data_IF_783484653434
#
_entry.id   IF_783484653434
#
_cell.length_a   1.000
_cell.length_b   1.000
_cell.length_c   1.000
_cell.angle_alpha   90.00
_cell.angle_beta   90.00
_cell.angle_gamma   90.00
#
_symmetry.space_group_name_H-M   'P 1'
#
loop_
_entity.id
_entity.type
_entity.pdbx_description
1 polymer ?
#
# COMPACT_ATOMS: atom_id res chain seq x y z
N UNK A 1 5.89 23.40 -33.49
CA UNK A 1 6.04 23.66 -32.21
C UNK A 1 5.04 22.47 -31.60
N UNK A 2 6.10 21.41 -30.95
CA UNK A 2 5.16 20.02 -30.59
C UNK A 2 4.62 20.64 -28.95
N UNK A 3 3.22 20.34 -29.16
CA UNK A 3 2.43 20.86 -28.00
C UNK A 3 3.00 19.64 -26.82
N UNK A 4 2.68 20.46 -25.61
CA UNK A 4 3.56 19.39 -24.44
C UNK A 4 2.75 18.48 -24.74
N UNK A 5 3.92 17.12 -24.71
CA UNK A 5 3.30 15.31 -24.27
C UNK A 5 2.07 16.10 -22.70
N UNK A 6 1.01 15.39 -22.34
CA UNK A 6 -0.01 16.13 -21.49
C UNK A 6 1.15 15.04 -19.79
N UNK A 7 0.67 15.63 -19.28
CA UNK A 7 1.68 14.57 -17.81
C UNK A 7 1.19 13.52 -17.51
N UNK A 8 1.68 12.84 -17.74
CA UNK A 8 0.87 11.23 -17.30
C UNK A 8 1.02 11.28 -15.48
N UNK A 9 -0.54 10.68 -15.62
CA UNK A 9 -1.04 10.42 -13.88
C UNK A 9 -0.03 9.25 -13.14
N UNK A 10 0.90 9.02 -12.70
CA UNK A 10 1.60 8.49 -11.75
C UNK A 10 0.86 7.66 -10.83
N UNK A 11 0.56 6.52 -10.79
CA UNK A 11 -0.35 6.29 -9.77
C UNK A 11 0.60 6.04 -8.55
N UNK A 12 0.12 5.74 -7.62
CA UNK A 12 0.20 5.28 -6.28
C UNK A 12 0.68 3.70 -5.95
N UNK A 13 1.06 2.69 -7.43
CA UNK A 13 1.55 1.97 -7.19
C UNK A 13 2.66 1.68 -6.19
N UNK A 14 4.10 2.66 -7.58
CA UNK A 14 5.30 1.99 -7.56
C UNK A 14 6.05 3.77 -6.84
N UNK A 15 5.27 4.89 -6.67
CA UNK A 15 6.33 6.41 -6.63
C UNK A 15 6.82 6.95 -7.36
N UNK A 16 7.65 7.98 -7.44
CA UNK A 16 8.33 8.50 -7.78
C UNK A 16 9.06 9.94 -7.47
N UNK A 17 10.33 9.59 -7.47
CA UNK A 17 10.98 10.49 -6.75
C UNK A 17 11.59 11.92 -7.64
N UNK A 18 11.35 12.90 -7.02
CA UNK A 18 12.07 13.82 -7.15
C UNK A 18 13.12 14.41 -7.69
N UNK A 19 13.76 15.25 -8.50
CA UNK A 19 15.26 15.01 -9.44
C UNK A 19 16.03 15.30 -7.96
N UNK A 20 15.69 16.14 -7.04
CA UNK A 20 16.84 16.49 -6.28
C UNK A 20 16.98 15.61 -5.24
N UNK A 21 16.10 14.62 -4.77
CA UNK A 21 16.11 13.45 -4.19
C UNK A 21 16.71 12.51 -4.69
N UNK A 22 16.37 12.06 -6.10
CA UNK A 22 17.23 11.38 -6.92
C UNK A 22 18.90 11.31 -7.13
N UNK A 23 19.13 12.79 -7.22
CA UNK A 23 20.28 13.33 -6.99
C UNK A 23 21.25 12.82 -5.81
N UNK A 24 20.44 13.11 -4.35
CA UNK A 24 20.91 12.42 -3.20
C UNK A 24 21.24 10.79 -3.05
N UNK A 25 20.31 10.24 -3.53
CA UNK A 25 20.68 9.06 -3.66
C UNK A 25 21.43 8.25 -4.67
N UNK A 26 21.67 9.23 -5.76
CA UNK A 26 23.01 8.81 -6.70
C UNK A 26 24.44 9.30 -5.81
N UNK A 27 24.22 10.46 -5.29
CA UNK A 27 25.37 10.86 -3.97
C UNK A 27 25.74 9.58 -3.36
N UNK A 28 24.96 9.25 -2.54
CA UNK A 28 25.16 7.83 -1.61
C UNK A 28 25.59 6.95 -2.02
N UNK A 29 24.88 6.08 -3.03
CA UNK A 29 25.67 5.63 -3.97
C UNK A 29 27.12 5.46 -4.68
N UNK A 30 27.30 6.64 -4.94
CA UNK A 30 28.83 6.85 -5.42
C UNK A 30 29.18 6.79 -4.25
N UNK A 31 29.04 7.10 -2.80
CA UNK A 31 30.10 7.51 -1.70
C UNK A 31 30.15 5.76 -1.14
N UNK A 32 29.08 4.98 -0.80
CA UNK A 32 28.74 3.39 -1.10
C UNK A 32 29.97 3.06 -1.74
N UNK A 33 30.08 3.09 -3.23
CA UNK A 33 30.96 2.45 -3.59
C UNK A 33 32.33 2.76 -4.01
N UNK A 34 32.61 4.41 -3.24
CA UNK A 34 34.13 5.03 -3.13
C UNK A 34 34.91 4.55 -2.28
N UNK A 35 33.94 4.20 -1.12
CA UNK A 35 34.59 3.39 0.17
C UNK A 35 34.13 2.25 0.96
N UNK A 36 33.55 0.98 0.41
CA UNK A 36 32.35 0.34 0.68
C UNK A 36 32.35 -0.37 2.11
N UNK A 37 33.64 -0.92 2.67
CA UNK A 37 33.55 -1.20 4.21
C UNK A 37 33.49 -0.16 5.19
N UNK A 38 34.06 0.74 4.99
CA UNK A 38 33.84 2.45 5.89
C UNK A 38 32.55 2.46 5.67
N UNK A 39 31.99 3.08 4.77
CA UNK A 39 30.45 3.22 4.17
C UNK A 39 29.72 2.55 4.88
N UNK A 40 29.61 0.75 4.67
CA UNK A 40 28.85 0.26 5.44
C UNK A 40 28.63 0.09 6.35
N UNK A 41 29.77 0.15 7.14
CA UNK A 41 30.19 -0.14 8.80
C UNK A 41 29.85 1.07 9.34
N UNK A 42 30.62 2.64 9.20
CA UNK A 42 30.37 3.42 9.69
C UNK A 42 29.64 4.55 9.49
N UNK A 43 29.24 4.90 7.95
CA UNK A 43 28.55 5.93 7.66
C UNK A 43 26.93 5.52 7.33
N UNK A 44 27.03 5.20 7.10
CA UNK A 44 25.67 4.18 6.66
C UNK A 44 24.55 4.16 7.79
N UNK A 45 25.15 3.49 9.12
CA UNK A 45 24.33 3.65 10.35
C UNK A 45 24.17 4.88 10.61
N UNK A 46 24.87 5.43 10.81
CA UNK A 46 24.93 7.45 10.89
C UNK A 46 23.58 8.17 10.14
N UNK A 47 23.18 7.47 8.96
CA UNK A 47 22.40 7.90 7.91
C UNK A 47 21.37 7.40 8.14
N UNK A 48 21.50 5.90 8.59
CA UNK A 48 20.18 5.45 8.90
C UNK A 48 19.61 5.63 9.75
N UNK A 49 20.51 5.96 11.16
CA UNK A 49 19.50 7.03 12.67
C UNK A 49 19.18 8.50 12.09
N UNK A 50 19.83 9.32 11.27
CA UNK A 50 19.12 10.32 10.87
C UNK A 50 17.79 10.55 10.86
N UNK A 51 17.66 9.26 9.38
CA UNK A 51 16.14 9.24 8.37
C UNK A 51 15.12 8.28 9.72
N UNK A 52 15.53 7.97 11.09
CA UNK A 52 15.01 6.68 11.63
C UNK A 52 14.50 7.93 12.51
N UNK A 53 14.64 8.54 13.12
CA UNK A 53 14.77 10.59 13.62
C UNK A 53 13.66 11.03 13.04
N UNK A 54 14.12 11.64 11.88
CA UNK A 54 13.51 12.19 11.31
C UNK A 54 12.06 11.64 11.18
N UNK A 55 12.06 10.07 10.52
CA UNK A 55 10.80 10.05 10.05
C UNK A 55 9.86 9.52 11.32
N UNK A 56 10.46 9.10 12.61
CA UNK A 56 10.01 8.82 13.74
C UNK A 56 9.34 10.80 13.72
N UNK A 57 9.31 11.48 14.06
CA UNK A 57 9.19 12.88 14.50
C UNK A 57 8.09 13.21 13.38
N UNK A 58 8.17 12.56 12.44
CA UNK A 58 6.90 13.02 11.31
C UNK A 58 5.78 12.01 11.70
N UNK A 59 6.12 11.57 12.58
CA UNK A 59 5.24 9.97 12.52
C UNK A 59 4.67 9.92 13.89
N UNK A 60 4.94 11.64 14.90
CA UNK A 60 5.30 11.46 16.14
C UNK A 60 5.44 10.04 16.85
N UNK A 61 6.12 9.47 16.90
CA UNK A 61 6.11 8.20 17.44
C UNK A 61 7.78 8.18 18.16
N UNK A 62 8.75 7.27 19.02
CA UNK A 62 9.59 7.59 19.33
C UNK A 62 10.47 6.69 18.38
N UNK A 63 11.88 7.14 18.46
CA UNK A 63 12.53 6.63 17.13
C UNK A 63 13.13 5.42 17.39
N UNK A 64 13.02 4.58 18.58
CA UNK A 64 13.50 3.68 19.61
C UNK A 64 12.18 2.35 18.51
N UNK A 65 10.82 2.96 18.10
CA UNK A 65 10.16 1.94 17.95
C UNK A 65 10.11 2.33 15.98
N UNK A 66 10.76 3.22 15.59
CA UNK A 66 10.90 2.96 14.28
C UNK A 66 12.24 1.99 13.39
N UNK A 67 12.12 1.46 12.82
CA UNK A 67 13.20 0.69 11.86
C UNK A 67 12.89 0.95 10.51
N UNK A 68 13.66 0.36 9.60
CA UNK A 68 13.20 0.84 7.93
C UNK A 68 13.16 -0.27 7.52
N UNK A 69 12.74 -0.95 6.58
CA UNK A 69 12.99 -2.10 5.28
C UNK A 69 12.39 -2.14 4.23
N UNK A 70 12.40 -2.92 3.41
CA UNK A 70 12.71 -2.68 2.19
C UNK A 70 11.62 -2.50 1.59
N UNK A 71 10.09 -2.55 1.85
CA UNK A 71 9.01 -2.42 1.24
C UNK A 71 7.89 -3.04 2.30
N UNK A 72 6.95 -2.59 2.03
CA UNK A 72 5.42 -2.93 3.10
C UNK A 72 5.20 -4.90 3.24
N UNK A 73 5.43 -5.56 1.82
CA UNK A 73 5.18 -6.71 1.80
C UNK A 73 6.59 -7.35 2.30
N UNK A 74 7.59 -6.64 2.92
CA UNK A 74 8.91 -7.53 3.45
C UNK A 74 8.24 -7.00 4.95
N UNK A 75 7.54 -5.91 5.55
CA UNK A 75 7.27 -5.59 6.52
C UNK A 75 6.15 -6.42 7.28
N UNK A 76 5.32 -7.04 6.73
CA UNK A 76 4.10 -7.72 6.97
C UNK A 76 4.56 -9.10 6.96
N UNK A 77 5.69 -9.75 6.26
CA UNK A 77 6.39 -11.27 6.52
C UNK A 77 6.70 -10.77 7.86
N UNK A 78 7.75 -9.85 7.87
CA UNK A 78 8.50 -9.72 9.20
C UNK A 78 7.80 -10.01 10.43
N UNK A 79 6.35 -8.70 10.52
CA UNK A 79 5.47 -9.33 11.71
C UNK A 79 5.00 -10.74 11.43
N UNK A 80 4.56 -10.92 10.97
CA UNK A 80 4.00 -12.55 10.49
C UNK A 80 4.66 -13.93 10.72
N UNK A 81 5.78 -13.65 10.20
CA UNK A 81 7.05 -14.70 10.36
C UNK A 81 7.80 -14.95 11.64
N UNK A 82 7.35 -13.87 12.42
CA UNK A 82 8.19 -13.68 13.79
C UNK A 82 6.95 -14.39 15.02
N UNK A 83 5.68 -14.08 14.94
CA UNK A 83 5.09 -14.62 16.03
C UNK A 83 4.82 -16.36 16.01
N UNK A 84 4.93 -16.71 17.34
CA UNK A 84 4.89 -17.59 18.06
C UNK A 84 3.25 -18.40 18.22
N UNK A 85 3.04 -18.97 17.58
CA UNK A 85 1.94 -19.59 17.59
C UNK A 85 1.38 -20.93 18.33
N UNK A 86 0.35 -20.35 19.56
CA UNK A 86 0.22 -21.33 20.70
C UNK A 86 0.16 -22.98 19.90
N UNK A 87 0.75 -23.31 21.07
CA UNK A 87 0.52 -24.79 20.78
C UNK A 87 -0.85 -25.82 20.88
N UNK A 88 -1.95 -24.84 21.72
CA UNK A 88 -3.24 -25.51 21.46
C UNK A 88 -3.93 -25.75 20.05
N UNK A 89 -2.96 -25.04 19.27
CA UNK A 89 -3.59 -24.90 17.78
C UNK A 89 -4.59 -24.14 17.55
N UNK A 90 -5.11 -23.08 18.51
CA UNK A 90 -6.48 -22.18 18.51
C UNK A 90 -6.16 -20.79 17.99
N UNK A 91 -4.81 -20.63 17.84
CA UNK A 91 -5.01 -19.16 17.15
C UNK A 91 -5.55 -19.05 15.84
N UNK A 92 -6.12 -17.93 15.37
CA UNK A 92 -6.41 -17.63 14.01
C UNK A 92 -6.00 -16.14 13.82
N UNK A 93 -5.74 -15.94 12.54
CA UNK A 93 -5.29 -14.28 11.61
C UNK A 93 -6.86 -13.91 10.93
N UNK A 94 -7.21 -12.93 11.37
CA UNK A 94 -8.39 -12.29 10.99
C UNK A 94 -7.69 -11.02 9.87
N UNK A 95 -8.10 -11.31 9.05
CA UNK A 95 -7.99 -10.37 7.74
C UNK A 95 -9.54 -9.46 6.62
N UNK A 96 -9.19 -9.01 6.27
CA UNK A 96 -10.14 -8.54 5.13
C UNK A 96 -10.73 -8.50 3.51
N UNK A 97 -11.62 -9.09 2.94
CA UNK A 97 -11.56 -9.18 1.99
C UNK A 97 -10.80 -8.62 0.75
N UNK A 98 -10.38 -7.23 1.14
CA UNK A 98 -9.57 -5.90 0.38
C UNK A 98 -7.99 -6.01 0.48
N UNK A 99 -7.90 -6.76 1.28
CA UNK A 99 -6.47 -6.82 1.42
C UNK A 99 -5.10 -7.10 0.44
N UNK A 100 -4.46 -6.54 0.57
CA UNK A 100 -3.39 -6.86 -0.72
C UNK A 100 -2.90 -8.16 -0.65
N UNK A 101 -3.03 -8.45 -2.32
CA UNK A 101 -3.05 -9.86 -2.33
C UNK A 101 -1.10 -10.49 -1.69
N UNK A 102 -0.18 -9.84 -2.07
CA UNK A 102 0.71 -10.04 -1.39
C UNK A 102 1.04 -10.59 0.36
N UNK A 103 0.16 -9.94 0.96
CA UNK A 103 -0.25 -9.90 2.45
C UNK A 103 -1.21 -10.92 2.75
N UNK A 104 -1.99 -10.70 1.72
CA UNK A 104 -3.34 -12.25 1.93
C UNK A 104 -2.72 -13.35 1.82
N UNK A 105 -1.54 -13.59 -0.01
CA UNK A 105 -0.76 -14.73 0.05
C UNK A 105 0.13 -15.12 1.56
N UNK A 106 0.75 -14.03 1.76
CA UNK A 106 1.55 -14.67 3.28
C UNK A 106 0.60 -15.02 4.50
N UNK A 107 -0.37 -14.60 4.98
CA UNK A 107 -1.44 -15.39 5.56
C UNK A 107 -1.84 -16.90 4.72
N UNK A 108 -1.73 -16.80 3.77
CA UNK A 108 -2.19 -18.52 3.23
C UNK A 108 -0.69 -18.67 3.46
N UNK A 109 0.58 -18.68 3.28
CA UNK A 109 1.99 -19.34 3.39
C UNK A 109 2.02 -19.68 4.62
N UNK A 110 1.91 -18.89 5.36
CA UNK A 110 1.63 -19.29 6.75
C UNK A 110 0.90 -20.05 7.76
N UNK A 111 -0.30 -20.63 7.32
CA UNK A 111 -1.41 -21.45 7.58
C UNK A 111 -1.52 -22.67 6.90
N UNK A 112 -0.74 -22.70 5.76
CA UNK A 112 -0.71 -23.97 4.93
C UNK A 112 0.93 -24.65 5.31
N UNK A 113 1.69 -23.62 6.30
CA UNK A 113 2.91 -24.51 6.41
C UNK A 113 2.95 -24.83 8.24
N UNK A 114 1.95 -24.05 8.74
CA UNK A 114 2.01 -24.17 10.29
C UNK A 114 0.78 -24.91 10.67
N UNK A 115 0.33 -26.13 10.83
CA UNK A 115 -0.79 -26.15 11.52
C UNK A 115 -1.51 -25.57 12.98
N UNK A 116 -0.72 -25.12 13.79
CA UNK A 116 -0.91 -24.09 14.92
C UNK A 116 -1.86 -23.25 14.75
N UNK A 117 -2.06 -22.43 13.44
CA UNK A 117 -2.81 -21.17 12.86
C UNK A 117 -4.03 -21.66 12.12
N UNK A 118 -5.10 -21.03 12.27
CA UNK A 118 -6.04 -20.79 11.07
C UNK A 118 -5.47 -19.16 10.66
N UNK A 119 -6.58 -19.05 9.57
CA UNK A 119 -7.16 -17.53 8.67
C UNK A 119 -8.84 -17.26 9.28
N UNK A 120 -9.25 -16.30 8.47
CA UNK A 120 -10.51 -15.97 8.37
C UNK A 120 -10.90 -14.68 8.05
N UNK A 121 -11.19 -14.26 6.89
CA UNK A 121 -11.79 -13.31 6.25
C UNK A 121 -13.12 -12.81 6.26
N UNK A 122 -12.83 -11.22 6.66
CA UNK A 122 -14.11 -10.34 7.04
C UNK A 122 -14.53 -10.12 5.85
N UNK A 123 -15.93 -9.99 5.21
CA UNK A 123 -15.78 -9.73 4.01
C UNK A 123 -16.40 -8.07 4.34
N UNK A 124 -15.72 -7.31 3.26
CA UNK A 124 -16.02 -5.58 3.46
C UNK A 124 -16.55 -5.47 1.78
N UNK A 125 -18.13 -4.67 1.67
CA UNK A 125 -18.80 -4.41 0.48
C UNK A 125 -19.00 -3.27 0.32
N UNK A 126 -17.49 -2.15 -0.14
CA UNK A 126 -17.78 -1.24 -0.71
C UNK A 126 -18.63 -1.04 -1.73
N UNK A 127 -19.34 0.45 -2.32
CA UNK A 127 -19.52 1.21 -1.04
C UNK A 127 -20.55 0.82 -0.47
N UNK A 128 -21.09 0.27 -0.16
CA UNK A 128 -22.29 -0.41 0.35
C UNK A 128 -22.00 0.09 2.14
N UNK A 129 -21.12 -0.76 2.59
CA UNK A 129 -20.13 -0.52 3.72
C UNK A 129 -19.66 0.62 4.39
N UNK A 130 -20.53 1.20 5.17
CA UNK A 130 -20.14 2.58 6.35
C UNK A 130 -19.34 1.88 7.08
N UNK A 131 -18.18 2.58 7.43
CA UNK A 131 -17.07 2.44 8.11
C UNK A 131 -17.63 1.79 9.80
N UNK A 132 -18.90 1.75 10.58
CA UNK A 132 -19.15 0.86 11.71
C UNK A 132 -19.46 -0.19 10.96
N UNK A 133 -20.00 -0.40 9.84
CA UNK A 133 -21.00 -1.79 9.30
C UNK A 133 -19.48 -2.82 9.10
N UNK A 134 -18.19 -2.09 8.61
CA UNK A 134 -16.60 -2.67 8.69
C UNK A 134 -16.39 -2.87 10.22
N UNK A 135 -16.39 -2.08 10.99
CA UNK A 135 -16.16 -2.54 12.29
C UNK A 135 -16.86 -3.52 13.40
N UNK A 136 -18.61 -3.73 13.05
CA UNK A 136 -19.45 -4.12 13.35
C UNK A 136 -18.78 -6.04 12.74
N UNK A 137 -18.49 -5.97 11.26
CA UNK A 137 -18.77 -7.15 10.79
C UNK A 137 -17.05 -7.95 11.45
N UNK A 138 -16.52 -6.83 12.12
CA UNK A 138 -14.63 -7.52 12.71
C UNK A 138 -15.06 -8.10 14.29
N UNK A 139 -16.06 -7.29 14.73
CA UNK A 139 -16.36 -7.52 15.77
C UNK A 139 -17.14 -9.17 16.25
N UNK A 140 -18.23 -9.27 15.05
CA UNK A 140 -19.15 -10.52 14.44
C UNK A 140 -18.11 -11.84 14.38
N UNK A 141 -16.99 -11.64 13.70
CA UNK A 141 -16.15 -12.58 13.15
C UNK A 141 -15.14 -12.84 14.65
N UNK A 142 -14.51 -12.17 15.17
CA UNK A 142 -14.18 -12.32 16.49
C UNK A 142 -14.85 -13.21 17.33
N UNK A 143 -16.20 -12.80 17.16
CA UNK A 143 -17.29 -13.77 18.17
C UNK A 143 -17.30 -14.73 18.26
N UNK A 144 -17.55 -14.86 16.70
CA UNK A 144 -18.08 -16.34 15.95
C UNK A 144 -16.73 -17.18 15.71
N UNK A 145 -15.43 -16.64 15.64
CA UNK A 145 -13.91 -17.13 16.17
C UNK A 145 -13.83 -17.87 17.34
N UNK A 146 -14.60 -17.35 18.32
CA UNK A 146 -14.66 -17.78 20.13
C UNK A 146 -15.20 -19.01 20.07
N UNK A 147 -16.37 -18.77 19.63
CA UNK A 147 -17.49 -19.70 19.53
C UNK A 147 -17.46 -21.22 19.25
N UNK A 148 -16.66 -21.27 18.24
CA UNK A 148 -15.85 -22.05 17.63
C UNK A 148 -14.83 -22.14 18.07
N UNK A 149 -14.42 -21.94 19.26
CA UNK A 149 -13.28 -22.68 20.04
C UNK A 149 -11.93 -22.18 19.53
N UNK A 150 -11.88 -21.09 18.57
CA UNK A 150 -10.69 -20.68 18.42
C UNK A 150 -9.89 -19.18 18.90
N UNK A 151 -9.45 -18.66 18.95
CA UNK A 151 -8.23 -17.64 19.71
C UNK A 151 -8.14 -16.52 18.39
N UNK A 152 -8.70 -15.57 18.18
CA UNK A 152 -7.93 -14.28 17.31
C UNK A 152 -7.38 -13.89 17.73
N UNK A 153 -5.63 -14.01 17.35
CA UNK A 153 -4.76 -13.52 17.49
C UNK A 153 -4.36 -12.46 17.27
N UNK A 154 -4.40 -12.16 15.72
CA UNK A 154 -3.42 -10.69 15.01
C UNK A 154 -4.72 -10.70 13.87
N UNK A 155 -5.32 -9.03 13.95
CA UNK A 155 -5.71 -8.62 12.55
C UNK A 155 -4.75 -8.06 11.61
N UNK A 156 -5.19 -8.18 10.26
CA UNK A 156 -4.25 -7.49 9.10
C UNK A 156 -5.11 -6.69 8.46
N UNK A 157 -5.29 -5.37 8.26
CA UNK A 157 -5.91 -4.68 7.69
C UNK A 157 -5.51 -3.49 7.28
N UNK A 158 -5.95 -2.55 6.11
CA UNK A 158 -5.47 -1.26 5.56
C UNK A 158 -5.40 -0.35 6.64
N UNK A 159 -4.78 0.75 6.22
CA UNK A 159 -4.82 2.13 6.44
C UNK A 159 -5.78 2.33 5.21
N UNK A 160 -5.08 2.23 4.20
CA UNK A 160 -5.87 2.59 2.85
C UNK A 160 -5.97 1.26 1.67
N UNK A 161 -6.77 0.76 1.91
CA UNK A 161 -6.38 -0.23 0.38
C UNK A 161 -6.68 -0.41 -0.76
N UNK A 162 -5.73 -0.99 -1.16
CA UNK A 162 -5.00 -0.95 -2.52
C UNK A 162 -6.20 -1.08 -4.02
N UNK A 163 -7.08 -2.01 -3.94
CA UNK A 163 -8.42 -2.44 -4.72
C UNK A 163 -9.36 -2.67 -3.80
N UNK A 164 -10.64 -1.82 -4.42
CA UNK A 164 -10.33 -0.15 -4.49
C UNK A 164 -9.55 0.46 -4.02
N UNK A 165 -8.84 1.78 -3.86
CA UNK A 165 -8.12 2.59 -4.01
C UNK A 165 -9.04 3.65 -2.50
N UNK A 166 -9.31 2.71 -1.21
CA UNK A 166 -10.37 3.89 -0.52
C UNK A 166 -9.86 3.63 1.08
N UNK A 167 -9.84 4.51 1.76
CA UNK A 167 -9.61 4.78 3.36
C UNK A 167 -10.55 3.80 4.05
N UNK A 168 -9.35 3.06 4.62
CA UNK A 168 -10.40 2.29 5.42
C UNK A 168 -10.68 2.60 7.30
N UNK A 169 -11.33 2.05 7.45
CA UNK A 169 -11.91 3.07 9.25
C UNK A 169 -10.57 2.20 10.19
N UNK A 170 -9.54 1.97 9.70
CA UNK A 170 -8.14 1.47 10.92
C UNK A 170 -7.95 2.16 12.40
N UNK A 171 -8.42 3.25 12.33
CA UNK A 171 -8.41 3.57 13.78
C UNK A 171 -9.57 2.91 14.83
N UNK A 172 -10.80 3.16 13.85
CA UNK A 172 -11.66 2.36 14.66
C UNK A 172 -11.55 0.78 14.96
N UNK A 173 -10.62 0.00 14.01
CA UNK A 173 -10.86 -1.77 13.91
C UNK A 173 -9.34 -1.76 14.98
N UNK A 174 -8.45 -0.52 14.93
CA UNK A 174 -7.18 -0.43 16.04
C UNK A 174 -8.04 -0.63 17.18
N UNK A 175 -8.68 0.42 17.63
CA UNK A 175 -9.94 0.63 19.29
C UNK A 175 -10.43 -0.98 19.02
N UNK A 176 -11.06 -1.32 18.67
CA UNK A 176 -12.21 -2.67 18.64
C UNK A 176 -11.30 -3.57 19.03
N UNK A 177 -9.72 -4.07 18.07
CA UNK A 177 -8.40 -4.49 18.26
C UNK A 177 -8.25 -4.85 19.82
N UNK A 178 -7.26 -3.67 20.05
CA UNK A 178 -7.75 -3.48 22.06
C UNK A 178 -8.49 -3.69 22.73
N UNK A 179 -9.78 -3.39 22.68
CA UNK A 179 -10.87 -4.05 23.64
C UNK A 179 -11.34 -5.46 23.71
N UNK A 180 -10.94 -5.74 22.26
CA UNK A 180 -11.45 -7.42 22.11
C UNK A 180 -9.50 -8.41 22.37
N UNK A 181 -8.77 -7.76 22.68
CA UNK A 181 -7.25 -8.56 23.46
C UNK A 181 -6.72 -9.08 21.74
N UNK A 182 -6.87 -8.54 20.55
CA UNK A 182 -6.55 -9.13 18.96
C UNK A 182 -5.20 -7.80 19.08
N UNK A 183 -4.19 -8.55 18.61
CA UNK A 183 -3.15 -7.68 18.24
C UNK A 183 -3.54 -7.15 16.73
N UNK A 184 -3.04 -6.00 16.63
CA UNK A 184 -3.73 -4.95 15.47
C UNK A 184 -2.58 -4.85 14.72
N UNK A 185 -1.86 -5.58 13.37
CA UNK A 185 -1.30 -5.36 12.31
C UNK A 185 -1.91 -4.28 11.03
N UNK A 186 -1.60 -2.68 11.25
CA UNK A 186 -2.07 -1.98 10.05
C UNK A 186 -1.17 -1.95 9.25
N UNK A 187 -1.73 -2.25 7.83
CA UNK A 187 -0.61 -1.95 6.69
C UNK A 187 -1.15 -0.94 6.10
N UNK A 188 -0.39 0.24 6.31
CA UNK A 188 -0.16 1.65 5.93
C UNK A 188 0.73 1.61 4.91
N UNK A 189 0.55 0.36 3.93
CA UNK A 189 1.51 0.94 2.72
C UNK A 189 1.37 1.95 1.76
N UNK A 190 -0.28 2.49 1.99
CA UNK A 190 -0.45 3.55 1.09
C UNK A 190 -1.25 4.33 2.43
N UNK A 191 0.17 5.32 2.86
CA UNK A 191 -0.34 6.23 4.34
C UNK A 191 0.73 7.22 4.36
N UNK A 192 2.11 7.33 4.63
CA UNK A 192 2.92 8.34 5.03
C UNK A 192 3.08 8.96 3.74
N UNK A 193 3.13 10.13 4.18
CA UNK A 193 2.96 11.65 2.94
C UNK A 193 1.85 11.95 2.54
N UNK A 194 0.59 10.89 2.77
CA UNK A 194 -0.42 11.07 1.95
C UNK A 194 -1.61 11.19 3.29
N UNK A 195 -1.32 10.56 4.63
CA UNK A 195 -2.17 10.97 5.53
C UNK A 195 -1.51 11.56 6.90
N UNK A 196 -2.23 12.30 7.49
CA UNK A 196 -2.02 12.44 9.01
C UNK A 196 -1.55 11.51 9.69
N UNK A 197 -0.83 11.52 10.05
CA UNK A 197 -0.31 10.41 11.10
C UNK A 197 0.40 10.49 12.81
N UNK A 198 -0.43 10.16 13.34
CA UNK A 198 0.22 9.98 14.61
C UNK A 198 -0.06 8.94 15.43
N UNK A 199 1.62 8.16 15.44
CA UNK A 199 1.42 6.31 15.68
C UNK A 199 1.57 6.82 17.50
N UNK A 200 1.75 7.04 18.01
CA UNK A 200 1.29 7.56 19.64
C UNK A 200 0.12 7.67 19.95
N UNK A 201 -0.42 8.60 19.20
CA UNK A 201 -2.26 8.35 19.28
C UNK A 201 -2.85 7.85 18.73
N UNK A 202 -2.76 6.79 17.91
CA UNK A 202 -3.13 5.64 16.61
C UNK A 202 -2.67 3.98 17.79
N UNK A 203 -1.84 3.77 18.42
CA UNK A 203 -0.99 2.75 19.73
C UNK A 203 -1.43 1.69 18.87
N UNK A 204 -1.26 1.59 17.82
CA UNK A 204 -1.42 -0.28 17.10
C UNK A 204 -0.08 -0.79 17.40
N UNK A 205 -0.41 -2.13 17.73
CA UNK A 205 0.40 -3.25 17.78
C UNK A 205 1.97 -3.20 16.86
N UNK A 206 1.65 -3.12 15.70
CA UNK A 206 2.52 -2.93 14.29
C UNK A 206 1.95 -2.21 13.36
N UNK A 207 2.74 -1.03 12.84
CA UNK A 207 2.22 -0.35 11.70
C UNK A 207 3.80 -0.19 10.86
N UNK A 208 3.39 -0.24 9.54
CA UNK A 208 4.07 -0.39 8.68
C UNK A 208 3.44 0.80 7.58
N UNK A 209 4.48 1.23 6.23
CA UNK A 209 4.18 2.37 5.44
C UNK A 209 5.36 2.29 4.72
N UNK A 210 5.22 2.35 3.24
CA UNK A 210 6.20 2.80 1.90
C UNK A 210 6.46 4.34 1.74
N UNK A 211 7.62 4.53 2.30
CA UNK A 211 8.01 5.87 1.99
C UNK A 211 8.36 6.18 0.45
N UNK A 212 8.46 4.97 -0.60
CA UNK A 212 8.69 5.36 -1.36
C UNK A 212 7.75 5.41 -2.39
N UNK A 213 6.39 5.56 -1.58
CA UNK A 213 4.74 5.65 -2.52
C UNK A 213 4.86 7.14 -2.55
N UNK A 214 4.28 7.87 -1.41
CA UNK A 214 3.87 8.44 -1.45
C UNK A 214 4.76 10.00 -0.56
N UNK A 215 5.92 9.55 0.18
CA UNK A 215 6.53 10.14 0.83
C UNK A 215 8.12 10.45 -0.01
N UNK A 216 7.64 10.81 -1.58
CA UNK A 216 8.93 10.46 -2.51
C UNK A 216 10.43 10.13 -2.09
N UNK A 217 10.54 9.56 -1.31
CA UNK A 217 11.63 8.44 -1.30
C UNK A 217 12.13 7.44 -2.05
N UNK A 218 12.94 6.98 -2.86
CA UNK A 218 13.64 6.31 -3.40
C UNK A 218 13.15 4.76 -3.70
N UNK A 219 12.98 4.17 -4.33
CA UNK A 219 11.87 2.49 -4.02
C UNK A 219 12.69 2.14 -3.43
N UNK A 220 12.48 0.58 -2.69
CA UNK A 220 12.98 -0.16 -1.87
C UNK A 220 13.40 0.63 -0.65
N UNK A 221 12.19 1.42 0.26
CA UNK A 221 11.98 2.03 1.33
C UNK A 221 10.52 1.78 2.26
N UNK A 222 10.20 1.32 3.26
CA UNK A 222 9.38 1.26 4.25
C UNK A 222 9.55 1.39 5.36
N UNK A 223 8.98 2.27 6.04
CA UNK A 223 8.75 2.23 7.28
C UNK A 223 8.21 0.84 8.38
N UNK A 224 8.83 0.58 9.73
CA UNK A 224 8.26 -0.66 10.34
C UNK A 224 8.06 0.37 11.94
N UNK A 225 7.00 0.28 12.29
CA UNK A 225 7.20 0.65 13.35
C UNK A 225 6.52 -0.37 14.67
N UNK A 226 7.50 -0.65 15.59
CA UNK A 226 6.78 -1.40 16.82
C UNK A 226 6.51 -0.86 17.66
N UNK A 227 6.35 -0.59 18.44
CA UNK A 227 5.69 0.06 20.03
C UNK A 227 6.91 -0.74 21.05
N UNK A 228 7.44 -0.53 21.72
CA UNK A 228 8.36 -1.04 23.11
C UNK A 228 8.07 -2.74 23.43
N UNK A 229 6.68 -2.75 23.85
CA UNK A 229 5.96 -3.47 24.49
C UNK A 229 6.11 -4.75 23.35
N UNK A 230 6.01 -4.75 22.31
CA UNK A 230 5.72 -5.78 21.40
C UNK A 230 7.49 -6.04 20.50
N UNK A 231 8.09 -5.12 20.97
CA UNK A 231 9.78 -5.32 19.74
C UNK A 231 11.06 -6.84 20.30
N UNK A 232 10.04 -7.67 22.00
CA UNK A 232 10.62 -8.49 22.01
C UNK A 232 9.70 -9.58 20.91
N UNK A 233 8.78 -9.48 20.20
CA UNK A 233 7.84 -10.61 19.55
C UNK A 233 8.90 -10.52 17.70
N UNK A 234 9.51 -9.86 17.55
CA UNK A 234 10.38 -9.39 16.70
C UNK A 234 11.40 -9.46 16.63
N UNK A 235 11.97 -10.78 16.79
CA UNK A 235 13.39 -11.54 17.11
C UNK A 235 14.17 -11.65 15.83
N UNK A 236 13.76 -11.83 14.84
CA UNK A 236 14.61 -11.88 13.77
C UNK A 236 14.09 -11.06 12.50
N UNK A 237 15.00 -9.98 11.67
CA UNK A 237 14.57 -9.56 10.63
C UNK A 237 14.80 -10.81 9.40
N UNK A 238 14.12 -10.11 8.59
CA UNK A 238 13.86 -11.00 7.28
C UNK A 238 14.52 -10.57 5.83
N UNK A 239 15.80 -11.14 5.50
CA UNK A 239 16.19 -12.62 5.97
C UNK A 239 17.05 -12.26 7.09
N UNK A 240 17.20 -13.50 8.23
CA UNK A 240 17.74 -13.47 9.21
C UNK A 240 19.25 -13.03 9.07
N UNK A 241 19.84 -12.12 9.68
CA UNK A 241 21.28 -11.65 9.77
C UNK A 241 21.69 -11.95 11.13
N UNK A 242 23.59 -11.15 10.81
CA UNK A 242 24.32 -10.54 12.00
C UNK A 242 23.85 -10.08 13.56
N UNK A 243 22.44 -9.53 13.24
CA UNK A 243 22.04 -8.79 14.39
C UNK A 243 20.73 -9.95 15.20
N UNK A 244 20.57 -11.36 14.57
CA UNK A 244 19.94 -12.51 15.54
C UNK A 244 20.81 -12.78 16.60
N UNK A 245 20.69 -12.63 17.90
CA UNK A 245 20.69 -13.57 19.17
C UNK A 245 20.05 -14.57 19.30
N UNK A 246 20.79 -15.57 19.44
CA UNK A 246 19.71 -17.49 19.79
C UNK A 246 19.58 -17.05 21.20
N UNK A 247 18.47 -17.45 21.72
CA UNK A 247 18.39 -17.77 23.00
C UNK A 247 19.44 -19.07 23.12
N UNK A 248 19.62 -20.15 22.49
CA UNK A 248 19.57 -21.44 22.66
C UNK A 248 20.72 -21.88 22.44
N UNK A 249 21.39 -21.23 21.04
CA UNK A 249 22.58 -21.53 21.25
C UNK A 249 23.59 -20.42 20.74
N UNK A 250 25.24 -20.58 20.77
CA UNK A 250 26.50 -20.01 20.93
C UNK A 250 26.22 -19.00 20.13
N UNK A 251 26.91 -17.97 20.61
CA UNK A 251 26.56 -16.37 20.28
C UNK A 251 27.79 -16.64 19.10
N UNK A 252 27.54 -15.90 17.79
CA UNK A 252 27.69 -15.84 16.53
C UNK A 252 28.54 -14.48 16.65
N UNK A 253 30.37 -14.11 16.11
CA UNK A 253 30.27 -13.06 15.54
C UNK A 253 29.49 -12.14 14.90
N UNK A 254 29.04 -10.57 15.23
CA UNK A 254 28.45 -10.12 14.40
C UNK A 254 29.95 -8.81 13.99
N UNK A 255 29.59 -8.89 12.65
CA UNK A 255 31.02 -8.20 12.20
C UNK A 255 30.92 -6.66 12.18
N UNK A 256 29.77 -5.77 12.25
CA UNK A 256 29.22 -4.53 12.21
C UNK A 256 29.91 -4.20 13.87
N UNK A 257 30.19 -2.59 14.26
CA UNK A 257 30.47 -1.98 15.36
C UNK A 257 29.24 -2.00 16.10
N UNK A 258 29.63 -3.08 17.22
CA UNK A 258 28.89 -2.53 18.49
C UNK A 258 28.54 -0.77 18.90
N UNK A 259 26.73 -0.84 18.78
CA UNK A 259 26.86 0.80 19.54
C UNK A 259 25.62 0.36 20.62
N UNK A 260 26.44 0.30 21.91
CA UNK A 260 24.90 0.13 22.83
C UNK A 260 24.38 1.01 23.65
N UNK A 261 24.21 2.29 23.02
CA UNK A 261 23.18 3.06 22.73
C UNK A 261 21.67 2.86 22.19
N UNK A 262 21.79 1.23 21.53
CA UNK A 262 20.77 1.07 20.20
C UNK A 262 20.26 0.11 20.89
N UNK A 263 18.62 -0.02 21.11
CA UNK A 263 18.14 -1.57 21.31
C UNK A 263 18.73 -2.45 20.41
N UNK A 264 18.47 -3.59 20.89
CA UNK A 264 18.76 -4.99 20.38
C UNK A 264 17.70 -5.38 19.12
N UNK A 265 16.57 -4.58 19.13
CA UNK A 265 15.58 -4.60 18.11
C UNK A 265 16.05 -3.64 17.23
N UNK A 266 16.55 -2.20 16.98
CA UNK A 266 16.87 -1.61 16.38
C UNK A 266 18.47 -2.06 15.63
N UNK A 267 19.22 -2.50 16.07
CA UNK A 267 20.11 -2.98 15.91
C UNK A 267 20.20 -3.96 15.05
N UNK A 268 19.16 -5.00 14.91
CA UNK A 268 19.08 -5.89 14.31
C UNK A 268 18.72 -5.42 12.42
N UNK A 269 18.12 -4.54 12.39
CA UNK A 269 17.52 -4.04 11.58
C UNK A 269 18.68 -2.73 10.75
N UNK A 270 19.92 -2.92 11.54
CA UNK A 270 20.78 -2.36 10.37
C UNK A 270 21.12 -3.10 9.70
N UNK A 271 21.45 -4.33 9.58
CA UNK A 271 21.46 -4.93 8.40
C UNK A 271 21.13 -6.62 8.54
N UNK A 272 20.45 -6.49 7.21
CA UNK A 272 19.72 -7.77 6.60
C UNK A 272 20.01 -8.75 5.33
N UNK A 273 21.40 -8.43 5.53
CA UNK A 273 22.41 -8.50 4.36
C UNK A 273 22.56 -7.75 2.75
N UNK A 274 23.52 -7.62 2.28
CA UNK A 274 24.29 -6.99 1.59
C UNK A 274 23.76 -6.65 0.64
N UNK A 275 22.92 -5.73 0.35
CA UNK A 275 22.05 -4.74 -0.17
C UNK A 275 22.10 -3.08 -0.51
N UNK A 276 21.30 -2.74 -1.91
CA UNK A 276 21.74 -1.02 -1.77
C UNK A 276 20.18 -0.26 -0.58
N UNK A 277 21.15 -0.43 0.15
CA UNK A 277 20.15 0.52 1.11
C UNK A 277 20.15 2.05 1.27
N UNK A 278 20.68 2.78 0.05
CA UNK A 278 21.07 4.13 0.29
C UNK A 278 20.06 4.74 -0.45
N UNK A 279 18.39 4.36 -0.66
CA UNK A 279 17.44 4.82 -0.22
C UNK A 279 16.73 5.35 1.05
N UNK A 280 17.18 4.27 1.78
CA UNK A 280 16.82 4.41 3.62
C UNK A 280 17.43 6.20 4.45
N UNK A 281 18.42 6.15 3.40
CA UNK A 281 19.20 7.32 3.86
C UNK A 281 18.65 8.86 3.57
N UNK A 282 17.79 8.64 2.65
CA UNK A 282 16.98 9.52 1.86
C UNK A 282 15.61 10.02 2.30
N UNK A 283 15.15 8.94 3.21
CA UNK A 283 14.02 9.78 4.22
C UNK A 283 14.28 11.05 4.46
N UNK A 284 15.62 11.33 5.40
CA UNK A 284 15.55 12.87 5.96
C UNK A 284 15.60 13.74 4.89
N UNK A 285 16.64 13.24 3.84
CA UNK A 285 16.06 14.21 2.62
C UNK A 285 14.69 14.56 2.23
N UNK A 286 13.95 13.69 1.85
CA UNK A 286 12.77 13.57 1.14
C UNK A 286 12.10 14.61 2.18
N UNK A 287 12.07 14.09 3.71
CA UNK A 287 11.45 15.02 4.49
C UNK A 287 11.27 16.43 4.76
N UNK A 288 12.64 16.91 4.58
CA UNK A 288 13.40 18.15 4.78
C UNK A 288 12.90 18.98 3.60
N UNK A 289 12.98 18.38 1.93
CA UNK A 289 12.59 18.45 0.81
C UNK A 289 11.18 19.48 0.90
N UNK A 290 10.17 18.00 0.93
CA UNK A 290 8.95 18.12 1.34
C UNK A 290 8.54 19.42 2.15
N UNK A 291 9.44 19.44 3.53
CA UNK A 291 9.17 20.72 4.07
C UNK A 291 9.18 22.02 3.53
N UNK A 292 10.21 22.08 3.18
CA UNK A 292 10.80 23.55 3.03
C UNK A 292 10.54 23.90 1.26
N UNK A 293 10.49 23.12 0.20
CA UNK A 293 10.17 23.22 -1.08
C UNK A 293 8.54 23.66 -1.39
N UNK A 294 7.56 22.29 -0.77
CA UNK A 294 6.10 22.16 -0.87
C UNK A 294 5.41 22.66 -0.04
N UNK A 295 5.99 23.50 1.53
CA UNK A 295 5.45 23.99 2.41
C UNK A 295 4.55 23.01 3.57
N UNK A 296 5.57 21.87 3.45
CA UNK A 296 5.34 20.89 5.12
C UNK A 296 3.83 20.14 4.30
N UNK A 297 3.68 19.40 5.20
CA UNK A 297 2.81 18.08 5.14
C UNK A 297 0.95 18.61 5.14
N UNK A 298 0.91 19.44 5.85
CA UNK A 298 -0.54 19.71 5.98
C UNK A 298 -0.81 20.45 4.68
N UNK A 299 0.26 21.12 4.14
CA UNK A 299 -0.16 21.86 2.59
C UNK A 299 -0.54 20.64 1.71
N UNK A 300 0.50 19.56 1.32
CA UNK A 300 0.63 18.48 0.60
C UNK A 300 -0.11 17.91 0.53
N UNK A 301 -0.82 17.10 1.97
CA UNK A 301 -2.12 16.24 2.30
C UNK A 301 -3.31 17.21 1.51
N UNK A 302 -3.60 18.18 2.45
CA UNK A 302 -4.87 19.13 1.79
C UNK A 302 -5.29 19.19 0.20
N UNK A 303 -3.92 19.49 -0.56
CA UNK A 303 -4.11 19.82 -2.15
C UNK A 303 -3.89 17.99 -2.24
N UNK A 304 -3.39 16.94 -2.58
CA UNK A 304 -3.52 15.63 -2.57
C UNK A 304 -5.02 15.45 -2.44
N UNK A 305 -5.82 15.44 -1.82
CA UNK A 305 -6.89 14.74 -0.76
C UNK A 305 -8.31 15.86 -1.88
N UNK A 306 -8.38 17.36 -1.89
CA UNK A 306 -9.03 17.86 -2.62
C UNK A 306 -8.78 17.88 -4.26
N UNK A 307 -7.78 17.51 -4.67
CA UNK A 307 -7.80 17.17 -6.32
C UNK A 307 -8.21 15.67 -6.68
N UNK A 308 -7.69 15.03 -5.69
CA UNK A 308 -8.55 13.03 -5.62
C UNK A 308 -9.89 13.79 -5.67
N UNK A 309 -10.70 14.03 -4.49
CA UNK A 309 -12.44 14.44 -4.90
C UNK A 309 -12.72 15.50 -5.76
N UNK A 310 -11.86 16.63 -6.04
CA UNK A 310 -12.52 17.25 -7.50
C UNK A 310 -12.01 16.71 -8.50
N UNK A 311 -10.96 16.41 -8.43
CA UNK A 311 -11.04 15.52 -10.05
C UNK A 311 -11.43 14.32 -10.34
N UNK A 312 -11.96 13.30 -9.14
CA UNK A 312 -12.66 12.00 -9.50
C UNK A 312 -14.18 12.35 -9.56
N UNK A 313 -14.87 13.28 -9.19
CA UNK A 313 -16.24 13.83 -9.63
C UNK A 313 -15.88 14.75 -10.92
N UNK A 314 -14.94 15.34 -11.21
CA UNK A 314 -14.75 16.00 -12.78
C UNK A 314 -14.66 14.35 -13.80
N UNK A 315 -13.92 13.53 -13.40
CA UNK A 315 -14.12 12.29 -14.12
C UNK A 315 -15.42 11.52 -14.15
N UNK A 316 -16.25 11.48 -12.59
CA UNK A 316 -17.06 10.81 -13.22
C UNK A 316 -18.29 11.21 -14.00
N UNK A 317 -18.49 12.33 -13.67
CA UNK A 317 -19.06 13.82 -14.78
C UNK A 317 -18.92 13.77 -16.63
N UNK A 318 -17.63 13.31 -16.55
CA UNK A 318 -17.74 13.28 -18.14
C UNK A 318 -17.13 11.63 -18.44
N UNK A 319 -17.53 11.04 -17.61
CA UNK A 319 -17.88 9.25 -18.36
C UNK A 319 -19.73 8.84 -17.96
N UNK A 320 -20.30 9.80 -17.31
CA UNK A 320 -21.41 9.87 -17.12
C UNK A 320 -21.39 8.52 -16.12
N UNK A 321 -21.06 8.90 -14.91
CA UNK A 321 -20.89 7.67 -13.97
C UNK A 321 -20.62 8.38 -12.96
N UNK A 322 -20.38 7.71 -11.67
CA UNK A 322 -20.38 7.91 -10.46
C UNK A 322 -18.94 7.90 -9.28
N UNK A 323 -18.00 8.14 -8.65
CA UNK A 323 -17.29 8.10 -7.93
C UNK A 323 -17.77 6.74 -6.93
N UNK A 324 -16.85 6.12 -6.73
CA UNK A 324 -17.23 5.13 -5.57
C UNK A 324 -16.82 5.82 -4.47
N UNK A 325 -17.83 6.13 -3.57
CA UNK A 325 -17.88 6.71 -2.03
C UNK A 325 -19.16 6.17 -1.49
N UNK A 326 -18.59 6.16 -0.17
CA UNK A 326 -19.85 5.58 1.44
C UNK A 326 -20.36 7.27 1.05
N UNK A 327 -21.56 6.82 2.10
CA UNK A 327 -22.71 8.17 2.45
C UNK A 327 -21.80 9.27 3.05
N UNK A 328 -21.27 8.74 4.09
CA UNK A 328 -20.32 10.07 5.05
C UNK A 328 -19.10 10.77 3.76
N UNK A 329 -19.13 10.22 2.46
CA UNK A 329 -17.70 10.30 1.88
C UNK A 329 -16.68 10.09 2.78
N UNK A 330 -16.01 8.93 3.63
CA UNK A 330 -14.83 8.85 3.78
C UNK A 330 -14.24 7.61 3.07
N UNK A 331 -14.48 6.59 2.33
CA UNK A 331 -13.63 5.85 1.22
C UNK A 331 -12.63 6.89 0.84
N UNK A 332 -12.86 8.26 -0.03
CA UNK A 332 -12.28 9.52 -1.01
C UNK A 332 -11.14 10.10 0.32
N UNK A 333 -11.56 9.75 1.60
CA UNK A 333 -10.83 10.81 2.19
C UNK A 333 -8.97 10.14 1.90
N UNK A 334 -8.41 10.44 0.99
CA UNK A 334 -7.09 9.95 0.73
C UNK A 334 -6.73 10.75 -0.57
N UNK A 335 -5.66 10.37 -1.25
CA UNK A 335 -5.03 10.65 -2.20
C UNK A 335 -5.38 9.70 -3.79
N UNK A 336 -6.45 8.97 -3.60
CA UNK A 336 -6.60 8.08 -4.42
C UNK A 336 -8.29 8.32 -4.73
N UNK A 337 -9.13 8.22 -5.80
CA UNK A 337 -10.25 8.07 -6.08
C UNK A 337 -10.19 7.00 -6.68
N UNK A 338 -11.64 6.07 -7.22
CA UNK A 338 -12.11 5.34 -7.79
C UNK A 338 -13.23 5.93 -8.74
N UNK A 339 -13.47 5.52 -9.73
CA UNK A 339 -14.78 6.38 -10.51
C UNK A 339 -15.10 4.61 -11.65
N UNK A 340 -16.65 4.84 -11.61
CA UNK A 340 -17.20 3.76 -12.14
C UNK A 340 -16.70 4.12 -13.39
N UNK A 341 -16.80 2.63 -14.20
CA UNK A 341 -17.00 2.69 -15.80
C UNK A 341 -18.52 2.49 -16.23
N UNK A 342 -18.43 2.82 -17.44
CA UNK A 342 -20.24 2.24 -17.90
C UNK A 342 -19.74 1.10 -18.81
N UNK A 343 -19.30 0.26 -17.91
CA UNK A 343 -19.04 -1.64 -18.60
C UNK A 343 -19.02 -2.32 -17.38
N UNK A 344 -19.98 -3.01 -17.35
CA UNK A 344 -20.24 -4.49 -16.69
C UNK A 344 -19.51 -6.00 -17.01
N UNK A 345 -19.52 -6.41 -16.03
CA UNK A 345 -19.62 -7.98 -16.41
C UNK A 345 -20.48 -8.74 -16.00
N UNK A 346 -21.10 -9.67 -17.29
CA UNK A 346 -22.62 -10.54 -17.00
C UNK A 346 -22.02 -11.64 -16.08
N UNK A 347 -22.71 -11.70 -15.18
CA UNK A 347 -22.67 -12.91 -14.22
C UNK A 347 -23.42 -13.53 -15.33
N UNK A 348 -22.91 -15.32 -14.75
CA UNK A 348 -23.48 -16.60 -15.30
C UNK A 348 -23.76 -17.27 -14.62
N UNK A 349 -24.40 -16.69 -12.96
CA UNK A 349 -25.38 -16.99 -12.42
C UNK A 349 -26.71 -15.98 -12.52
N UNK A 350 -27.87 -16.59 -12.53
CA UNK A 350 -29.02 -15.58 -12.05
C UNK A 350 -29.56 -16.20 -11.16
N UNK A 351 -28.49 -15.84 -9.67
CA UNK A 351 -29.22 -16.23 -8.54
C UNK A 351 -29.26 -14.63 -8.02
N UNK A 352 -29.92 -14.06 -8.63
CA UNK A 352 -30.35 -12.73 -7.46
C UNK A 352 -30.07 -12.80 -5.75
N UNK A 353 -28.99 -11.71 -5.53
CA UNK A 353 -28.89 -10.91 -4.68
C UNK A 353 -27.82 -10.28 -4.61
N UNK A 354 -26.82 -9.72 -5.47
CA UNK A 354 -25.73 -9.28 -5.24
C UNK A 354 -25.11 -8.35 -6.46
N UNK A 355 -25.82 -8.62 -7.48
CA UNK A 355 -25.89 -7.10 -8.60
C UNK A 355 -25.75 -5.64 -7.86
N UNK A 356 -24.96 -5.13 -8.09
CA UNK A 356 -24.59 -3.47 -7.78
C UNK A 356 -25.78 -2.78 -8.12
N UNK A 357 -26.81 -2.49 -7.64
CA UNK A 357 -27.98 -1.25 -8.26
C UNK A 357 -27.44 -0.32 -8.76
N UNK A 358 -26.19 0.09 -8.86
CA UNK A 358 -25.97 1.13 -9.88
C UNK A 358 -25.85 0.94 -11.04
N UNK A 359 -27.21 1.57 -11.98
CA UNK A 359 -26.64 1.43 -13.27
C UNK A 359 -26.60 2.93 -14.17
N UNK A 360 -26.01 3.19 -15.03
CA UNK A 360 -25.39 3.85 -15.96
C UNK A 360 -26.04 4.25 -17.47
N UNK A 361 -26.39 5.02 -17.68
CA UNK A 361 -27.06 4.84 -19.11
C UNK A 361 -25.55 4.43 -19.93
N UNK A 362 -26.05 3.53 -20.90
CA UNK A 362 -25.55 3.06 -22.46
C UNK A 362 -24.13 2.31 -21.27
N UNK A 363 -24.72 1.67 -20.53
CA UNK A 363 -23.58 -0.04 -20.15
C UNK A 363 -23.40 -0.48 -21.18
N UNK A 364 -21.96 -0.52 -21.27
CA UNK A 364 -21.44 -2.00 -21.95
C UNK A 364 -21.46 -3.21 -20.79
N UNK A 365 -22.18 -4.30 -21.73
CA UNK A 365 -22.25 -5.50 -21.06
C UNK A 365 -21.19 -6.91 -22.02
N UNK A 366 -20.06 -6.93 -21.16
CA UNK A 366 -19.22 -7.93 -21.87
C UNK A 366 -19.18 -9.24 -21.02
N UNK A 367 -19.21 -10.22 -21.56
CA UNK A 367 -19.30 -11.91 -21.18
C UNK A 367 -18.24 -12.23 -20.19
N UNK A 368 -18.43 -13.10 -19.16
CA UNK A 368 -17.54 -13.30 -17.76
C UNK A 368 -16.40 -13.95 -18.38
N UNK A 369 -16.47 -14.63 -19.52
CA UNK A 369 -15.19 -15.08 -20.13
C UNK A 369 -14.41 -14.16 -21.12
N UNK A 370 -14.98 -13.26 -21.20
CA UNK A 370 -14.49 -12.20 -21.95
C UNK A 370 -13.55 -10.75 -21.28
N UNK A 371 -14.27 -10.60 -20.29
CA UNK A 371 -13.95 -9.73 -19.48
C UNK A 371 -11.94 -9.53 -19.29
N UNK A 372 -11.47 -10.75 -18.65
CA UNK A 372 -10.31 -10.49 -18.34
C UNK A 372 -9.65 -10.30 -19.98
N UNK A 373 -9.91 -10.52 -21.24
CA UNK A 373 -9.20 -10.34 -22.49
C UNK A 373 -9.36 -8.68 -22.71
N UNK A 374 -10.84 -8.06 -22.20
CA UNK A 374 -11.25 -6.49 -22.41
C UNK A 374 -9.93 -6.10 -21.36
N UNK A 375 -9.83 -6.44 -20.45
CA UNK A 375 -9.24 -5.67 -19.40
C UNK A 375 -7.70 -5.61 -19.53
N UNK A 376 -7.35 -6.70 -19.97
CA UNK A 376 -5.80 -6.91 -20.19
C UNK A 376 -5.87 -6.07 -22.37
N UNK A 377 -6.59 -5.98 -22.48
CA UNK A 377 -6.17 -5.17 -23.75
C UNK A 377 -6.22 -3.70 -23.50
N UNK A 378 -7.28 -3.60 -22.79
CA UNK A 378 -7.58 -2.08 -22.36
C UNK A 378 -6.34 -1.04 -21.81
N UNK A 379 -5.52 -2.49 -20.21
CA UNK A 379 -4.66 -1.49 -19.91
C UNK A 379 -3.15 -1.55 -20.42
N UNK A 380 -3.36 -2.52 -21.94
CA UNK A 380 -2.09 -2.33 -22.93
C UNK A 380 -2.47 -1.17 -23.87
N UNK A 381 -3.19 -1.34 -24.25
CA UNK A 381 -3.53 0.19 -24.93
C UNK A 381 -3.36 1.56 -24.15
N UNK A 382 -4.03 1.16 -22.91
CA UNK A 382 -3.07 2.99 -22.23
C UNK A 382 -2.06 3.02 -22.13
N UNK A 383 -1.23 1.80 -22.22
CA UNK A 383 0.19 2.05 -21.93
C UNK A 383 0.94 2.56 -23.11
N UNK A 384 0.37 1.38 -24.24
CA UNK A 384 1.10 1.18 -25.47
C UNK A 384 1.14 2.70 -26.22
N UNK A 385 -0.86 3.21 -26.47
CA UNK A 385 -0.90 3.88 -27.60
C UNK A 385 -1.21 5.50 -26.47
N UNK A 386 -1.93 5.17 -25.42
CA UNK A 386 -1.77 6.60 -24.79
C UNK A 386 -0.56 6.39 -23.41
N UNK A 387 0.48 6.34 -23.61
CA UNK A 387 1.40 5.78 -22.49
C UNK A 387 0.97 6.11 -20.79
N UNK A 388 -0.01 5.52 -20.80
CA UNK A 388 -0.23 5.71 -19.44
C UNK A 388 -0.94 4.69 -18.54
N UNK A 389 -1.14 4.58 -17.03
CA UNK A 389 -1.34 2.96 -16.72
C UNK A 389 -2.51 3.52 -16.06
N UNK A 390 -3.60 3.44 -16.10
CA UNK A 390 -5.18 3.46 -14.99
C UNK A 390 -5.32 1.59 -14.94
N UNK A 391 -5.47 1.33 -13.92
CA UNK A 391 -5.65 0.05 -13.10
C UNK A 391 -7.14 -0.24 -13.19
N UNK A 392 -7.53 -0.39 -13.83
CA UNK A 392 -9.15 -1.11 -14.45
C UNK A 392 -9.76 -2.55 -13.73
N UNK A 393 -10.28 -2.57 -12.86
CA UNK A 393 -10.70 -3.71 -11.88
C UNK A 393 -12.00 -3.62 -11.89
N UNK A 394 -12.84 -5.30 -11.40
CA UNK A 394 -14.15 -5.09 -11.45
C UNK A 394 -14.40 -5.71 -9.90
N UNK A 395 -15.28 -4.91 -9.89
CA UNK A 395 -15.82 -4.97 -8.34
C UNK A 395 -17.35 -5.05 -8.29
N UNK A 396 -17.89 -6.19 -8.27
CA UNK A 396 -19.24 -6.53 -8.41
C UNK A 396 -20.19 -6.62 -9.55
N UNK A 397 -19.05 -7.11 -10.19
CA UNK A 397 -19.80 -7.05 -11.84
C UNK A 397 -19.47 -5.91 -12.05
N UNK A 398 -18.78 -4.58 -11.92
CA UNK A 398 -19.30 -3.76 -12.82
C UNK A 398 -17.26 -3.16 -12.94
N UNK A 399 -16.62 -2.51 -13.51
CA UNK A 399 -15.67 -2.19 -13.80
C UNK A 399 -15.66 -0.91 -13.23
N UNK A 400 -14.25 -0.73 -12.86
CA UNK A 400 -14.03 0.32 -12.40
C UNK A 400 -12.43 1.43 -12.62
N UNK A 401 -12.00 2.29 -12.68
CA UNK A 401 -10.55 2.90 -12.50
C UNK A 401 -10.56 3.42 -11.31
N UNK A 402 -8.92 3.49 -10.88
CA UNK A 402 -8.54 4.10 -9.66
C UNK A 402 -7.61 5.00 -10.28
N UNK A 403 -7.21 6.17 -9.80
CA UNK A 403 -6.69 7.26 -9.70
C UNK A 403 -6.16 8.01 -9.17
N UNK A 404 -5.01 8.42 -8.67
CA UNK A 404 -4.24 8.66 -8.02
C UNK A 404 -3.97 10.42 -8.28
N UNK A 405 -4.06 11.49 -7.25
CA UNK A 405 -4.13 12.71 -7.04
C UNK A 405 -2.93 12.78 -6.51
N UNK A 406 -1.23 13.83 -7.55
CA UNK A 406 -0.32 14.21 -6.81
C UNK A 406 0.31 15.99 -6.98
N UNK A 407 0.74 15.74 -6.45
CA UNK A 407 1.15 17.73 -5.93
C UNK A 407 2.15 18.05 -7.93
N UNK A 408 2.34 17.11 -8.66
CA UNK A 408 2.77 17.68 -9.70
C UNK A 408 1.57 17.29 -10.97
N UNK A 409 0.08 17.25 -10.41
CA UNK A 409 -0.85 16.70 -11.24
C UNK A 409 -1.81 18.08 -10.79
N UNK A 410 -2.96 18.35 -12.50
CA UNK A 410 -3.94 19.53 -11.09
C UNK A 410 -5.27 18.63 -12.26
N UNK A 411 -6.38 19.59 -11.93
CA UNK A 411 -7.56 19.17 -12.64
C UNK A 411 -7.70 18.83 -14.21
N UNK A 412 -7.07 19.22 -14.99
CA UNK A 412 -6.65 19.11 -16.67
C UNK A 412 -5.98 17.63 -16.89
N UNK A 413 -5.30 17.32 -15.86
CA UNK A 413 -5.02 15.66 -16.20
C UNK A 413 -5.92 14.86 -16.00
N UNK A 414 -6.68 14.95 -14.76
CA UNK A 414 -8.20 14.22 -14.50
C UNK A 414 -8.98 13.99 -15.83
N UNK A 415 -9.44 15.67 -16.01
CA UNK A 415 -9.87 15.81 -17.24
C UNK A 415 -9.62 14.83 -18.65
N UNK A 416 -8.21 14.81 -18.57
CA UNK A 416 -7.22 14.30 -20.11
C UNK A 416 -7.65 12.48 -19.37
N UNK A 417 -7.44 12.12 -18.38
CA UNK A 417 -7.81 10.94 -17.59
C UNK A 417 -8.99 9.86 -18.30
N UNK A 418 -10.43 11.27 -17.90
CA UNK A 418 -11.72 10.88 -18.05
C UNK A 418 -11.97 10.84 -19.70
N UNK A 419 -11.30 11.76 -20.71
CA UNK A 419 -11.17 11.43 -22.24
C UNK A 419 -10.86 10.34 -22.61
N UNK A 420 -9.28 10.61 -22.17
CA UNK A 420 -8.87 8.74 -22.85
C UNK A 420 -9.33 7.66 -22.39
N UNK A 421 -9.91 7.47 -20.67
CA UNK A 421 -10.47 6.19 -20.48
C UNK A 421 -12.00 6.12 -21.37
N UNK A 422 -12.97 7.19 -21.26
CA UNK A 422 -14.11 7.33 -22.36
C UNK A 422 -13.56 6.65 -23.80
N UNK A 423 -12.54 7.25 -24.47
CA UNK A 423 -12.12 6.30 -25.91
C UNK A 423 -11.84 4.92 -26.06
N UNK A 424 -10.74 4.89 -25.15
CA UNK A 424 -10.79 3.23 -24.70
C UNK A 424 -12.15 2.25 -24.56
N UNK A 425 -13.14 2.88 -23.48
CA UNK A 425 -14.78 2.51 -23.43
C UNK A 425 -15.17 2.19 -24.56
N UNK A 426 -15.07 3.67 -25.37
CA UNK A 426 -15.77 3.33 -26.90
C UNK A 426 -15.14 2.53 -27.85
N UNK A 427 -13.75 1.90 -27.80
CA UNK A 427 -13.29 1.29 -28.97
C UNK A 427 -13.17 -0.51 -28.17
N UNK A 428 -13.54 -0.54 -26.55
CA UNK A 428 -14.46 -1.93 -26.20
C UNK A 428 -15.51 -1.78 -26.96
N UNK A 429 -16.47 -0.89 -26.89
CA UNK A 429 -17.74 -1.36 -27.72
C UNK A 429 -17.83 -1.12 -29.03
N UNK A 430 -16.79 -0.82 -29.97
CA UNK A 430 -16.25 -1.47 -31.37
C UNK A 430 -15.97 -2.91 -31.10
N UNK A 431 -15.33 -3.62 -30.38
CA UNK A 431 -15.54 -5.02 -30.36
C UNK A 431 -13.68 -4.42 -30.59
N UNK A 432 -13.05 -4.12 -30.73
CA UNK A 432 -11.61 -3.51 -31.18
C UNK A 432 -10.37 -4.80 -29.89
N UNK A 433 -10.97 -4.91 -29.19
CA UNK A 433 -10.62 -6.27 -27.71
C UNK A 433 -10.05 -7.39 -28.58
N UNK A 434 -11.21 -7.56 -29.69
CA UNK A 434 -11.27 -8.94 -30.39
C UNK A 434 -10.77 -9.21 -31.51
N UNK A 435 -9.90 -7.85 -32.10
CA UNK A 435 -9.65 -7.91 -32.98
C UNK A 435 -7.54 -8.16 -33.10
N UNK A 436 -7.08 -8.91 -33.87
CA UNK A 436 -5.84 -9.12 -34.13
C UNK A 436 -4.97 -8.15 -33.78
N UNK A 437 -4.08 -7.86 -33.06
CA UNK A 437 -3.24 -6.86 -33.20
C UNK A 437 -2.22 -7.11 -34.57
N UNK A 438 -2.33 -5.95 -35.59
CA UNK A 438 -1.68 -5.79 -36.26
C UNK A 438 -0.26 -5.63 -35.48
N UNK A 439 0.30 -6.24 -35.92
CA UNK A 439 1.88 -6.58 -35.79
C UNK A 439 2.41 -5.01 -35.46
N UNK A 440 2.78 -3.77 -34.83
CA UNK A 440 3.04 -2.55 -35.49
C UNK A 440 4.77 -3.12 -35.84
N UNK A 441 5.34 -3.14 -36.47
CA UNK A 441 6.76 -3.45 -36.71
C UNK A 441 7.54 -2.31 -36.26
N UNK A 442 7.43 -1.84 -34.83
CA UNK A 442 8.86 -0.96 -34.59
C UNK A 442 9.77 -1.22 -33.53
N UNK A 443 10.64 -1.83 -33.81
CA UNK A 443 11.83 -2.03 -33.04
C UNK A 443 12.13 -0.97 -31.47
N UNK A 444 11.64 -1.69 -30.66
CA UNK A 444 12.31 -0.74 -29.68
C UNK A 444 13.56 -0.27 -29.48
N UNK A 445 14.02 1.09 -29.74
CA UNK A 445 15.16 2.05 -29.88
C UNK A 445 15.99 1.57 -28.21
N UNK A 446 16.51 1.46 -28.07
CA UNK A 446 16.99 0.73 -26.61
C UNK A 446 17.45 1.74 -26.05
#
# INVERSE_FOLDING_TARGET
MAQPQPRQPKQGSYGATPRTIHSRHLEYQQRSESAPDSYMRYHFPTLLDGSRRAVAKHLKAPPETIVLVTNATTAVNVVLRNLTWSEDGKDEIISFSTIYGGCGKTIDYITDTNDLVASRVVQVAYPDDEDEAIVSRFRDAVSASREQGRRPRIAVFDMVSSQPGVRFPFELVVAACRELDVLSLVDGAQGIGMLPLDLSALDADFFLSNCHKWLFVPKACAVLYVPLRHQHLITSTLPTSHGYVSTRAAVRHNPLPRDETKSQFVANFQSAGTVDNTAFACVADALQWRDKELGGEDRIVRYLWWLAKAGGRKVAHLLGTAVIDNKKGTLTDCAMVNVWLPVRTASSSSSSSSSSSVEFHHDLLLPEGESPVAIAWATSTLVTQYKTFIPITVHRGRWFIRLSAQLYLDLDDFEWAARTVKEVVDRLRRDEHKQPEEKASEKPSI
#
